data_IF_246468527627
#
_entry.id   IF_246468527627
#
_cell.length_a   1.000
_cell.length_b   1.000
_cell.length_c   1.000
_cell.angle_alpha   90.00
_cell.angle_beta   90.00
_cell.angle_gamma   90.00
#
_symmetry.space_group_name_H-M   'P 1'
#
loop_
_entity.id
_entity.type
_entity.pdbx_description
1 polymer ?
#
# COMPACT_ATOMS: atom_id res chain seq x y z
N UNK A 1 -3.11 1.92 15.70
CA UNK A 1 -2.34 1.81 17.05
C UNK A 1 -2.54 0.88 17.23
N UNK A 2 -1.57 -0.50 17.40
CA UNK A 2 -1.61 -1.29 18.43
C UNK A 2 -1.13 -0.97 20.43
N UNK A 3 -1.52 -0.76 21.27
CA UNK A 3 -1.57 0.62 22.13
C UNK A 3 -0.05 -0.41 23.14
N UNK A 4 0.21 -1.22 22.76
CA UNK A 4 1.89 -1.95 23.62
C UNK A 4 2.81 -2.37 22.51
N UNK A 5 2.84 -2.12 21.23
CA UNK A 5 4.17 -2.13 20.39
C UNK A 5 4.77 -1.14 20.40
N UNK A 6 4.14 -0.21 20.37
CA UNK A 6 5.17 1.56 20.26
C UNK A 6 5.83 0.98 22.06
N UNK A 7 5.18 0.84 23.25
CA UNK A 7 5.69 0.88 23.94
C UNK A 7 7.12 0.00 24.14
N UNK A 8 6.73 -1.69 23.28
CA UNK A 8 8.06 -2.60 23.25
C UNK A 8 8.94 -1.70 22.50
N UNK A 9 8.64 -0.76 21.18
CA UNK A 9 9.85 -0.48 20.28
C UNK A 9 10.42 0.67 21.30
N UNK A 10 9.74 1.43 22.41
CA UNK A 10 10.21 2.19 22.99
C UNK A 10 11.09 1.86 24.12
N UNK A 11 10.96 0.58 24.63
CA UNK A 11 11.70 -0.37 25.79
C UNK A 11 12.85 -0.72 25.42
N UNK A 12 12.83 -1.30 24.05
CA UNK A 12 13.85 -1.89 23.04
C UNK A 12 14.94 -0.47 22.89
N UNK A 13 14.16 0.76 22.21
CA UNK A 13 15.34 1.59 22.11
C UNK A 13 15.75 2.64 23.36
N UNK A 14 15.03 2.48 24.63
CA UNK A 14 15.80 2.73 26.00
C UNK A 14 16.60 1.74 26.24
N UNK A 15 16.73 0.49 25.86
CA UNK A 15 17.69 -0.49 26.46
C UNK A 15 17.55 -1.10 27.80
N UNK A 16 16.20 -1.51 28.24
CA UNK A 16 15.91 -1.69 29.41
C UNK A 16 16.18 -3.14 29.41
N UNK A 17 16.44 -3.55 29.03
CA UNK A 17 16.73 -5.04 29.41
C UNK A 17 16.07 -6.11 29.85
N UNK A 18 14.50 -5.97 29.09
CA UNK A 18 13.41 -6.77 29.77
C UNK A 18 13.33 -7.80 28.98
N UNK A 19 12.23 -8.05 28.74
CA UNK A 19 10.93 -9.02 28.26
C UNK A 19 11.24 -8.58 26.55
N UNK A 20 11.23 -7.39 26.16
CA UNK A 20 10.90 -7.00 24.99
C UNK A 20 11.13 -7.10 23.47
N UNK A 21 12.31 -8.29 23.53
CA UNK A 21 12.32 -9.38 22.29
C UNK A 21 11.32 -10.40 21.98
N UNK A 22 11.02 -10.87 23.98
CA UNK A 22 10.03 -11.73 23.16
C UNK A 22 8.34 -10.91 23.09
N UNK A 23 8.25 -9.78 23.57
CA UNK A 23 7.11 -9.32 22.65
C UNK A 23 6.92 -8.94 21.82
N UNK A 24 8.16 -8.48 21.08
CA UNK A 24 8.27 -8.71 19.66
C UNK A 24 7.90 -9.75 18.57
N UNK A 25 8.00 -11.04 19.04
CA UNK A 25 7.71 -12.04 18.73
C UNK A 25 6.35 -12.37 19.02
N UNK A 26 5.51 -12.24 19.83
CA UNK A 26 4.25 -12.08 19.86
C UNK A 26 3.48 -11.34 18.98
N UNK A 27 3.97 -10.09 18.73
CA UNK A 27 3.76 -9.03 17.25
C UNK A 27 3.61 -10.14 15.89
N UNK A 28 4.46 -11.06 16.27
CA UNK A 28 4.89 -12.05 14.99
C UNK A 28 6.31 -10.95 14.35
N UNK A 29 6.71 -10.30 14.95
CA UNK A 29 8.49 -9.81 14.23
C UNK A 29 9.30 -10.57 14.35
N UNK A 30 10.00 -10.85 13.50
CA UNK A 30 11.11 -11.79 13.38
C UNK A 30 12.61 -10.92 13.33
N UNK A 31 12.55 -9.53 12.34
CA UNK A 31 13.40 -8.35 12.39
C UNK A 31 13.29 -7.63 12.64
N UNK A 32 14.34 -6.96 13.17
CA UNK A 32 14.52 -4.99 13.40
C UNK A 32 15.58 -4.96 12.65
N UNK A 33 15.07 -4.18 12.15
CA UNK A 33 15.94 -3.58 10.50
C UNK A 33 16.62 -1.33 11.41
N UNK A 34 17.45 -1.64 11.30
CA UNK A 34 17.80 0.02 11.25
C UNK A 34 18.63 0.55 9.97
N UNK A 35 17.46 1.17 9.10
CA UNK A 35 17.78 1.80 8.23
C UNK A 35 18.94 3.25 7.97
N UNK A 36 19.65 2.94 6.76
CA UNK A 36 20.76 4.00 6.82
C UNK A 36 20.65 5.24 7.11
N UNK A 37 21.31 6.41 7.39
CA UNK A 37 22.69 5.97 8.53
C UNK A 37 22.33 5.16 9.61
N UNK A 38 23.08 4.43 10.11
CA UNK A 38 22.53 4.10 11.34
C UNK A 38 23.42 4.61 12.50
N UNK A 39 22.79 4.89 13.60
CA UNK A 39 23.05 5.24 14.97
C UNK A 39 23.50 4.29 15.61
N UNK A 40 24.66 4.91 16.38
CA UNK A 40 25.54 3.50 16.67
C UNK A 40 25.43 3.32 17.82
N UNK A 41 24.84 4.33 18.80
CA UNK A 41 24.77 4.50 20.13
C UNK A 41 23.26 3.78 20.20
N UNK A 42 22.17 3.74 19.37
CA UNK A 42 20.96 2.38 19.45
C UNK A 42 21.24 1.56 19.01
N UNK A 43 22.36 1.39 18.30
CA UNK A 43 22.86 -0.57 17.50
C UNK A 43 23.99 -0.81 18.77
N UNK A 44 24.17 -0.57 19.72
CA UNK A 44 24.82 -1.02 20.66
C UNK A 44 23.89 -1.16 21.85
N UNK A 45 22.73 -0.49 21.91
CA UNK A 45 21.51 -0.64 22.21
C UNK A 45 20.77 -2.19 22.49
N UNK A 46 20.59 -1.98 20.98
CA UNK A 46 20.32 -3.48 20.56
C UNK A 46 21.27 -4.39 20.55
N UNK A 47 22.35 -4.40 20.66
CA UNK A 47 23.23 -5.36 20.43
C UNK A 47 22.89 -6.03 21.79
N UNK A 48 22.83 -5.38 23.27
CA UNK A 48 23.07 -5.68 24.46
C UNK A 48 21.29 -6.24 24.66
N UNK A 49 20.57 -6.21 23.95
CA UNK A 49 18.85 -6.91 24.20
C UNK A 49 18.99 -8.43 24.09
N UNK A 50 18.87 -9.19 25.32
CA UNK A 50 18.69 -10.40 25.50
C UNK A 50 17.67 -11.11 24.64
N UNK A 51 18.17 -11.84 23.30
CA UNK A 51 17.14 -12.42 22.32
C UNK A 51 17.03 -11.63 21.10
N UNK A 52 18.00 -10.69 21.00
CA UNK A 52 18.21 -10.42 19.82
C UNK A 52 19.55 -10.67 19.11
N UNK A 53 19.83 -11.32 17.87
CA UNK A 53 21.04 -11.49 17.47
C UNK A 53 21.83 -10.58 16.57
N UNK A 54 22.54 -10.35 15.98
CA UNK A 54 22.63 -9.11 14.92
C UNK A 54 22.97 -10.31 14.10
N UNK A 55 22.72 -10.01 12.67
CA UNK A 55 22.88 -11.12 11.34
C UNK A 55 23.63 -9.59 10.33
N UNK A 56 23.93 -10.05 9.23
CA UNK A 56 24.29 -9.81 8.03
C UNK A 56 22.89 -8.87 7.46
N UNK A 57 23.34 -7.82 7.15
CA UNK A 57 22.71 -6.56 6.54
C UNK A 57 23.25 -6.12 5.54
N UNK A 58 22.43 -5.33 4.13
CA UNK A 58 22.82 -4.35 3.31
C UNK A 58 23.95 -3.61 3.56
N UNK A 59 24.94 -3.16 2.87
CA UNK A 59 26.17 -2.01 3.89
C UNK A 59 25.34 -1.03 3.82
N UNK A 60 25.93 -0.42 5.35
CA UNK A 60 25.59 0.73 6.15
C UNK A 60 24.00 0.61 6.93
N UNK A 61 23.55 -0.05 6.53
CA UNK A 61 22.41 -1.07 7.90
C UNK A 61 22.93 -2.07 8.68
N UNK A 62 21.82 -1.96 9.50
CA UNK A 62 22.07 -3.33 10.74
C UNK A 62 20.93 -3.75 10.91
N UNK A 63 21.05 -5.33 11.11
CA UNK A 63 19.72 -6.11 11.18
C UNK A 63 19.97 -7.02 12.39
N UNK A 64 18.60 -6.98 12.88
CA UNK A 64 18.61 -7.54 14.42
C UNK A 64 17.63 -8.92 13.90
N UNK A 65 18.17 -10.52 13.73
CA UNK A 65 17.08 -11.21 14.52
C UNK A 65 16.34 -11.63 15.33
N UNK A 66 15.31 -11.94 16.42
CA UNK A 66 14.78 -11.95 17.14
C UNK A 66 14.37 -13.46 17.26
N UNK A 67 15.02 -14.30 18.22
CA UNK A 67 15.44 -15.68 18.79
C UNK A 67 14.08 -16.37 19.08
N UNK A 68 13.01 -15.19 19.63
CA UNK A 68 11.69 -16.43 20.07
C UNK A 68 11.31 -16.86 18.93
N UNK A 69 9.86 -17.86 19.36
CA UNK A 69 9.84 -18.27 17.98
C UNK A 69 8.21 -17.20 17.81
N UNK A 70 8.31 -16.57 16.51
CA UNK A 70 7.36 -15.36 16.11
C UNK A 70 6.84 -16.63 14.97
N UNK A 71 4.95 -16.20 14.77
CA UNK A 71 4.24 -16.68 13.64
C UNK A 71 3.58 -15.99 13.59
N UNK A 72 2.78 -15.94 12.52
CA UNK A 72 1.31 -15.07 12.77
C UNK A 72 0.32 -15.78 13.11
N UNK A 73 0.33 -16.99 13.03
CA UNK A 73 -0.66 -17.86 13.40
C UNK A 73 -0.26 -18.81 14.24
N UNK A 74 -0.27 -19.02 15.17
CA UNK A 74 0.07 -20.32 16.52
C UNK A 74 -0.97 -20.90 17.28
N UNK A 75 -0.79 -21.96 17.86
CA UNK A 75 -1.10 -22.47 18.77
C UNK A 75 -0.77 -22.31 20.25
N UNK A 76 -1.40 -21.90 21.23
CA UNK A 76 -1.16 -21.70 22.52
C UNK A 76 -1.90 -22.95 23.32
N UNK A 77 -1.22 -24.06 24.32
CA UNK A 77 -1.33 -24.57 24.80
C UNK A 77 -2.14 -23.53 26.34
N UNK A 78 -2.79 -24.18 27.17
CA UNK A 78 -3.64 -23.60 28.22
C UNK A 78 -2.80 -23.17 29.21
N UNK A 79 -1.13 -23.41 29.31
CA UNK A 79 -0.22 -22.73 30.21
C UNK A 79 0.32 -21.92 29.57
N UNK A 80 -0.18 -21.66 27.98
CA UNK A 80 0.53 -20.44 27.78
C UNK A 80 1.45 -20.61 26.76
N UNK A 81 1.88 -21.81 27.03
CA UNK A 81 3.58 -22.32 25.40
C UNK A 81 2.69 -22.41 24.29
N UNK A 82 3.61 -21.35 23.26
CA UNK A 82 3.31 -21.60 21.85
C UNK A 82 3.88 -23.78 21.27
N UNK A 83 2.73 -24.30 20.96
CA UNK A 83 2.93 -25.52 20.94
C UNK A 83 3.56 -25.60 19.63
N UNK A 84 2.99 -25.27 18.39
CA UNK A 84 3.29 -25.35 17.02
C UNK A 84 3.07 -23.35 16.67
N UNK A 85 3.88 -23.17 15.59
CA UNK A 85 3.24 -22.16 14.35
C UNK A 85 2.67 -22.54 13.11
N UNK A 86 1.63 -22.32 13.07
CA UNK A 86 0.96 -22.65 11.63
C UNK A 86 1.12 -21.80 10.93
N UNK A 87 1.50 -22.55 9.04
CA UNK A 87 1.96 -22.09 8.17
C UNK A 87 0.85 -20.78 7.53
N UNK A 88 0.85 -19.28 7.60
CA UNK A 88 0.29 -18.74 7.12
C UNK A 88 0.19 -18.03 5.49
N UNK A 89 -0.75 -18.07 4.81
CA UNK A 89 -0.29 -17.26 3.29
C UNK A 89 -0.59 -15.75 4.19
N UNK A 90 -0.93 -14.84 2.63
CA UNK A 90 -1.06 -13.49 3.05
C UNK A 90 -2.22 -13.27 3.46
N UNK A 91 -3.69 -13.81 2.93
CA UNK A 91 -5.19 -13.71 3.53
C UNK A 91 -5.88 -15.20 4.27
N UNK A 92 -5.34 -16.17 3.27
CA UNK A 92 -6.04 -17.36 3.64
C UNK A 92 -5.60 -17.90 4.71
N UNK A 93 -5.66 -19.17 5.66
CA UNK A 93 -4.80 -19.87 5.65
C UNK A 93 -5.55 -21.47 5.83
N UNK A 94 -5.35 -22.18 5.33
CA UNK A 94 -5.81 -23.59 5.74
C UNK A 94 -4.29 -24.67 6.26
N UNK A 95 -4.84 -24.97 7.52
CA UNK A 95 -4.19 -26.12 7.98
C UNK A 95 -4.69 -26.88 8.28
N UNK A 96 -3.78 -28.22 8.93
CA UNK A 96 -4.05 -29.33 9.76
C UNK A 96 -3.16 -29.14 10.42
N UNK A 97 -5.16 -29.17 11.62
CA UNK A 97 -4.72 -28.99 13.22
C UNK A 97 -4.07 -30.26 13.74
N UNK A 98 -2.74 -30.92 14.55
CA UNK A 98 -3.04 -32.38 15.47
C UNK A 98 -4.05 -32.08 16.81
N UNK A 99 -4.30 -33.47 17.32
CA UNK A 99 -5.18 -33.42 18.13
C UNK A 99 -4.12 -32.61 19.64
N UNK A 100 -4.62 -32.21 20.52
CA UNK A 100 -3.89 -31.18 21.58
C UNK A 100 -4.37 -31.38 22.78
N UNK A 101 -4.23 -30.78 24.08
CA UNK A 101 -4.50 -30.85 25.29
C UNK A 101 -5.93 -29.55 25.30
N UNK A 102 -6.93 -30.22 26.16
CA UNK A 102 -8.09 -29.17 26.08
C UNK A 102 -7.69 -27.73 26.30
N UNK A 103 -8.82 -26.82 25.82
CA UNK A 103 -8.53 -25.10 26.50
C UNK A 103 -7.06 -24.88 25.69
N UNK A 104 -7.05 -25.41 24.57
CA UNK A 104 -5.98 -25.09 23.78
C UNK A 104 -6.45 -23.95 22.81
N UNK A 105 -5.64 -22.76 22.21
CA UNK A 105 -5.91 -21.31 21.88
C UNK A 105 -4.99 -21.48 20.63
N UNK A 106 -5.78 -20.76 19.40
CA UNK A 106 -5.35 -20.21 18.20
C UNK A 106 -5.26 -18.93 18.23
N UNK A 107 -4.00 -18.21 17.78
CA UNK A 107 -3.85 -16.89 18.24
C UNK A 107 -3.10 -16.48 16.72
N UNK A 108 -3.52 -15.24 16.35
CA UNK A 108 -3.64 -14.54 15.62
C UNK A 108 -2.67 -13.27 16.09
N UNK A 109 -1.23 -13.13 15.37
CA UNK A 109 -0.81 -11.84 15.81
C UNK A 109 -1.19 -10.81 14.71
N UNK A 110 -2.66 -10.50 14.87
CA UNK A 110 -3.73 -9.60 13.82
C UNK A 110 -3.92 -8.51 15.52
N UNK A 111 -4.60 -7.70 14.74
CA UNK A 111 -5.75 -7.04 16.05
C UNK A 111 -7.12 -8.08 16.17
N UNK A 112 -7.42 -7.54 17.11
CA UNK A 112 -9.11 -8.49 17.01
C UNK A 112 -10.15 -7.57 16.23
N UNK A 113 -10.36 -8.40 15.82
CA UNK A 113 -11.39 -7.84 14.41
C UNK A 113 -12.71 -8.59 14.62
N UNK A 114 -14.09 -8.31 14.54
CA UNK A 114 -15.15 -9.18 14.24
C UNK A 114 -15.40 -10.06 12.54
N UNK A 115 -14.38 -9.45 11.93
CA UNK A 115 -14.55 -10.02 10.56
C UNK A 115 -13.49 -11.09 10.24
N UNK A 116 -12.28 -11.28 10.99
CA UNK A 116 -11.85 -12.86 11.61
C UNK A 116 -12.78 -13.87 12.14
N UNK A 117 -12.81 -14.91 10.92
CA UNK A 117 -13.68 -16.21 11.32
C UNK A 117 -12.50 -17.44 10.86
N UNK A 118 -12.74 -18.09 12.18
CA UNK A 118 -12.09 -19.63 11.83
C UNK A 118 -12.73 -20.65 12.09
N UNK A 119 -12.73 -21.51 11.54
CA UNK A 119 -13.47 -22.70 11.30
C UNK A 119 -12.69 -24.06 11.42
N UNK A 120 -13.06 -25.33 12.13
CA UNK A 120 -12.30 -26.61 12.43
C UNK A 120 -13.56 -27.56 11.77
N UNK A 121 -13.07 -28.40 10.71
CA UNK A 121 -13.74 -28.92 9.87
C UNK A 121 -15.38 -28.56 9.46
N UNK A 122 -15.32 -27.09 9.24
CA UNK A 122 -16.87 -26.36 9.17
C UNK A 122 -17.47 -25.79 10.33
N UNK A 123 -16.96 -26.53 11.77
CA UNK A 123 -17.91 -25.53 12.75
C UNK A 123 -16.92 -24.19 13.10
N UNK A 124 -17.66 -23.55 13.28
CA UNK A 124 -17.20 -21.75 13.80
C UNK A 124 -16.74 -22.28 15.08
N UNK A 125 -15.40 -21.30 15.06
CA UNK A 125 -14.65 -21.90 16.50
C UNK A 125 -15.38 -20.01 17.29
N UNK A 126 -14.92 -20.54 18.51
CA UNK A 126 -15.18 -19.07 19.62
C UNK A 126 -14.01 -18.36 19.46
N UNK A 127 -14.27 -16.64 19.17
CA UNK A 127 -13.36 -15.94 19.15
C UNK A 127 -13.38 -15.19 20.84
N UNK A 128 -11.92 -14.44 20.86
CA UNK A 128 -11.78 -14.03 21.91
C UNK A 128 -10.56 -12.80 21.49
N UNK A 129 -10.08 -12.00 22.34
CA UNK A 129 -9.20 -10.98 22.86
C UNK A 129 -8.14 -12.16 23.98
N UNK A 130 -6.48 -12.16 23.10
CA UNK A 130 -5.63 -12.83 23.60
C UNK A 130 -4.60 -11.84 24.02
N UNK A 131 -3.94 -11.54 25.28
CA UNK A 131 -2.99 -10.72 25.43
C UNK A 131 -3.56 -9.67 25.40
N UNK A 132 -4.78 -9.10 25.36
CA UNK A 132 -5.56 -7.96 25.54
C UNK A 132 -5.38 -6.93 24.08
N UNK A 133 -4.88 -7.79 23.05
CA UNK A 133 -4.99 -6.87 21.42
C UNK A 133 -5.55 -8.48 20.39
N UNK A 134 -4.40 -9.01 20.70
CA UNK A 134 -4.47 -9.93 19.89
C UNK A 134 -5.82 -11.11 19.21
N UNK A 135 -6.03 -10.99 17.90
CA UNK A 135 -7.28 -11.79 17.83
C UNK A 135 -6.87 -13.46 18.15
N UNK A 136 -7.75 -13.89 18.94
CA UNK A 136 -7.82 -15.55 19.37
C UNK A 136 -8.85 -16.48 18.98
N UNK A 137 -9.02 -17.38 19.13
CA UNK A 137 -9.78 -18.72 19.18
C UNK A 137 -9.62 -20.08 20.08
N UNK A 138 -10.97 -19.79 20.37
CA UNK A 138 -11.15 -21.41 21.29
C UNK A 138 -10.91 -22.43 20.80
N UNK A 139 -9.96 -23.50 20.52
CA UNK A 139 -9.60 -24.61 20.15
C UNK A 139 -10.36 -26.01 20.69
N UNK A 140 -10.95 -27.01 20.06
CA UNK A 140 -11.04 -28.30 21.09
C UNK A 140 -9.86 -28.72 21.27
N UNK A 141 -9.94 -30.45 21.79
CA UNK A 141 -8.51 -31.01 21.78
C UNK A 141 -8.58 -31.76 20.59
N UNK A 142 -9.38 -31.84 19.73
CA UNK A 142 -9.49 -32.65 18.66
C UNK A 142 -9.06 -32.29 17.77
N UNK A 143 -8.20 -32.74 16.95
CA UNK A 143 -6.93 -32.36 15.47
C UNK A 143 -8.59 -32.24 14.30
N UNK A 144 -8.08 -31.74 13.15
CA UNK A 144 -8.59 -31.38 12.11
C UNK A 144 -8.09 -30.58 11.28
N UNK A 145 -9.20 -29.96 10.10
CA UNK A 145 -8.97 -29.06 8.59
C UNK A 145 -9.19 -27.54 9.75
N UNK A 146 -8.26 -26.70 10.05
CA UNK A 146 -8.24 -25.19 10.56
C UNK A 146 -8.74 -24.47 9.35
N UNK A 147 -9.45 -23.55 8.70
CA UNK A 147 -9.57 -22.59 7.82
C UNK A 147 -9.71 -21.22 8.85
N UNK A 148 -8.81 -20.34 8.09
CA UNK A 148 -9.24 -18.98 8.95
C UNK A 148 -9.12 -17.72 7.85
N UNK A 149 -10.32 -16.70 7.84
CA UNK A 149 -10.67 -16.28 6.90
C UNK A 149 -10.94 -14.60 7.01
N UNK A 150 -10.64 -13.74 6.55
CA UNK A 150 -10.55 -12.10 7.06
C UNK A 150 -11.71 -12.20 5.86
N UNK A 151 -12.82 -11.10 6.19
CA UNK A 151 -14.02 -10.66 5.82
C UNK A 151 -13.15 -8.99 5.27
N UNK A 152 -13.07 -8.95 3.73
CA UNK A 152 -13.01 -7.96 3.21
C UNK A 152 -13.69 -7.46 2.21
N UNK A 153 -14.84 -7.74 1.84
CA UNK A 153 -16.19 -7.69 0.99
C UNK A 153 -16.00 -6.01 0.99
N UNK A 154 -16.12 -5.31 1.95
CA UNK A 154 -16.47 -3.60 2.28
C UNK A 154 -15.08 -2.75 1.50
N UNK A 155 -13.71 -3.77 1.45
CA UNK A 155 -12.82 -2.75 0.99
C UNK A 155 -12.86 -3.51 -0.74
N UNK A 156 -13.35 -4.64 -1.02
CA UNK A 156 -12.76 -4.87 -2.41
C UNK A 156 -14.68 -3.62 -2.57
N UNK A 157 -15.60 -3.47 -2.59
CA UNK A 157 -16.63 -3.01 -2.90
C UNK A 157 -15.69 -1.38 -3.11
N UNK A 158 -14.94 -0.69 -2.09
CA UNK A 158 -14.79 0.41 -2.11
C UNK A 158 -13.50 0.68 -3.15
N UNK A 159 -12.49 -0.43 -3.28
CA UNK A 159 -11.92 -0.37 -4.68
C UNK A 159 -12.29 -0.08 -6.19
N UNK A 160 -13.40 -0.95 -6.21
CA UNK A 160 -14.62 -0.74 -7.24
C UNK A 160 -14.83 0.51 -7.50
N UNK A 161 -15.65 0.62 -6.57
CA UNK A 161 -16.25 2.40 -6.29
C UNK A 161 -14.72 3.68 -6.62
N UNK A 162 -13.76 3.56 -6.49
CA UNK A 162 -12.53 4.07 -6.62
C UNK A 162 -12.29 4.03 -8.12
N UNK A 163 -12.41 2.45 -9.03
CA UNK A 163 -11.66 2.27 -9.78
C UNK A 163 -13.15 3.56 -11.06
N UNK A 164 -14.31 2.88 -10.62
CA UNK A 164 -15.42 4.02 -11.10
C UNK A 164 -15.27 5.38 -11.14
N UNK A 165 -15.09 5.80 -10.05
CA UNK A 165 -14.71 7.16 -9.77
C UNK A 165 -13.60 7.91 -10.79
N UNK A 166 -12.68 6.95 -10.67
CA UNK A 166 -11.25 7.20 -11.39
C UNK A 166 -11.53 7.47 -12.68
N UNK A 167 -11.98 6.55 -13.36
CA UNK A 167 -12.97 6.12 -14.25
C UNK A 167 -13.24 7.52 -14.98
N UNK A 168 -14.42 7.95 -14.15
CA UNK A 168 -15.07 8.77 -14.67
C UNK A 168 -14.48 10.25 -14.67
N UNK A 169 -13.45 10.79 -13.73
CA UNK A 169 -12.12 11.68 -13.50
C UNK A 169 -12.05 11.57 -15.47
N UNK A 170 -11.02 10.73 -15.68
CA UNK A 170 -10.32 10.65 -16.72
C UNK A 170 -11.63 11.21 -17.36
N UNK A 171 -12.29 10.75 -17.95
CA UNK A 171 -13.72 10.60 -19.01
C UNK A 171 -14.23 12.38 -19.24
N UNK A 172 -14.45 12.86 -17.92
CA UNK A 172 -14.31 14.07 -17.43
C UNK A 172 -13.24 15.22 -17.95
N UNK A 173 -12.06 14.90 -17.83
CA UNK A 173 -10.46 15.33 -18.19
C UNK A 173 -10.41 15.12 -19.49
N UNK A 174 -10.79 14.21 -20.05
CA UNK A 174 -10.90 14.65 -21.58
C UNK A 174 -10.84 16.02 -22.19
N UNK A 175 -10.52 16.59 -22.81
CA UNK A 175 -11.17 17.56 -23.50
C UNK A 175 -11.98 16.95 -24.37
N UNK A 176 -13.14 17.96 -24.73
CA UNK A 176 -14.20 17.70 -25.91
C UNK A 176 -13.70 18.03 -26.90
N UNK A 177 -13.12 17.36 -28.30
CA UNK A 177 -12.19 17.63 -28.83
C UNK A 177 -13.32 18.01 -30.13
N UNK A 178 -14.84 18.87 -30.31
CA UNK A 178 -15.33 19.64 -30.94
C UNK A 178 -14.53 20.46 -31.52
N UNK A 179 -14.14 19.89 -33.19
CA UNK A 179 -13.53 20.99 -33.82
C UNK A 179 -14.03 22.32 -34.33
N UNK A 180 -13.21 23.02 -33.99
CA UNK A 180 -13.86 24.49 -34.73
C UNK A 180 -13.23 24.01 -36.23
N UNK A 181 -13.97 23.87 -37.03
CA UNK A 181 -14.50 24.35 -38.29
C UNK A 181 -15.47 25.19 -38.36
N UNK A 182 -15.12 26.16 -39.52
CA UNK A 182 -16.77 26.93 -40.18
C UNK A 182 -16.58 28.36 -39.10
N UNK A 183 -15.44 29.32 -38.96
CA UNK A 183 -16.17 31.00 -39.23
C UNK A 183 -16.31 31.06 -40.85
N UNK A 184 -17.29 30.60 -41.87
CA UNK A 184 -17.15 31.45 -43.02
C UNK A 184 -17.26 32.87 -42.61
N UNK A 185 -16.36 33.81 -43.24
CA UNK A 185 -16.38 35.19 -43.24
C UNK A 185 -17.24 35.26 -44.67
N UNK A 186 -18.83 35.11 -44.82
CA UNK A 186 -19.40 35.79 -45.78
C UNK A 186 -18.93 37.71 -45.82
N UNK A 187 -18.10 38.06 -46.55
CA UNK A 187 -18.04 39.30 -46.42
C UNK A 187 -19.04 39.53 -47.67
N UNK A 188 -20.42 39.98 -47.20
CA UNK A 188 -21.35 41.08 -47.33
C UNK A 188 -20.58 41.79 -48.44
N UNK A 189 -21.24 42.15 -49.93
CA UNK A 189 -20.79 43.44 -50.70
C UNK A 189 -21.47 44.26 -50.69
N UNK A 190 -21.91 45.14 -50.29
CA UNK A 190 -22.84 46.47 -50.13
C UNK A 190 -22.76 47.72 -51.38
N UNK A 191 -24.28 47.75 -51.72
CA UNK A 191 -24.42 48.43 -53.33
C UNK A 191 -23.93 49.72 -53.59
N UNK A 192 -23.51 49.66 -54.52
CA UNK A 192 -23.81 51.12 -55.36
C UNK A 192 -23.48 52.28 -54.70
N UNK A 193 -22.18 53.02 -55.37
CA UNK A 193 -22.16 54.75 -56.17
C UNK A 193 -21.97 55.59 -55.56
N UNK A 194 -21.44 56.78 -55.54
CA UNK A 194 -20.88 57.78 -55.90
C UNK A 194 -19.69 57.88 -57.10
N UNK A 195 -20.27 58.05 -58.05
CA UNK A 195 -19.86 58.74 -59.45
C UNK A 195 -18.77 60.36 -59.58
N UNK A 196 -17.45 60.97 -59.27
CA UNK A 196 -17.16 61.96 -59.57
C UNK A 196 -16.15 62.43 -60.24
N UNK A 197 -15.97 63.05 -61.91
CA UNK A 197 -14.95 63.35 -62.13
C UNK A 197 -14.70 65.01 -62.18
N UNK A 198 -13.75 65.42 -63.31
CA UNK A 198 -12.16 65.29 -63.29
C UNK A 198 -11.20 66.21 -63.17
N UNK A 199 -10.34 66.52 -62.87
CA UNK A 199 -9.25 67.90 -63.01
C UNK A 199 -7.75 67.26 -63.44
N UNK A 200 -7.68 67.91 -64.76
CA UNK A 200 -6.71 68.18 -65.62
C UNK A 200 -5.07 68.37 -64.98
N UNK A 201 -4.52 67.44 -66.19
CA UNK A 201 -2.94 68.42 -66.07
C UNK A 201 -2.24 67.43 -66.44
N UNK A 202 -2.03 67.55 -68.21
CA UNK A 202 -0.65 66.63 -69.13
C UNK A 202 0.78 67.48 -68.36
N UNK A 203 1.99 67.03 -69.11
CA UNK A 203 1.80 66.06 -69.96
C UNK A 203 3.29 65.51 -69.53
N UNK A 204 3.70 64.20 -70.50
CA UNK A 204 4.86 63.96 -71.39
C UNK A 204 6.20 63.59 -71.04
N UNK A 205 7.30 62.70 -71.10
CA UNK A 205 7.40 61.66 -72.35
C UNK A 205 7.99 60.66 -72.15
N UNK A 206 8.14 59.72 -72.81
CA UNK A 206 8.21 59.20 -74.17
C UNK A 206 9.45 59.08 -74.41
N UNK A 207 9.71 57.40 -74.74
CA UNK A 207 11.35 57.29 -75.70
C UNK A 207 11.69 56.46 -75.11
N UNK A 208 11.51 54.49 -75.04
CA UNK A 208 12.18 53.56 -75.91
C UNK A 208 13.25 54.10 -76.71
N UNK A 209 14.72 53.13 -77.09
CA UNK A 209 14.26 52.02 -77.07
C UNK A 209 15.95 50.90 -77.09
N UNK A 210 15.53 49.43 -77.29
CA UNK A 210 16.49 48.55 -77.51
C UNK A 210 17.91 48.34 -77.70
N UNK A 211 18.20 47.64 -77.27
CA UNK A 211 19.53 46.49 -78.01
C UNK A 211 21.39 46.79 -77.83
N UNK A 212 21.99 46.01 -78.19
CA UNK A 212 22.48 44.87 -78.17
C UNK A 212 24.21 44.28 -78.19
N UNK A 213 24.24 43.32 -77.35
CA UNK A 213 25.63 42.17 -77.52
C UNK A 213 26.91 42.85 -77.86
N UNK A 214 27.86 41.76 -77.06
CA UNK A 214 29.57 41.36 -76.56
C UNK A 214 30.72 42.82 -77.12
N UNK A 215 31.70 42.40 -76.81
CA UNK A 215 32.35 41.29 -77.29
C UNK A 215 32.74 40.14 -76.47
#
# INVERSE_FOLDING_TARGET
CTPGLDDTVAGLAAGRGGDEAQRLAEYAIRYVLLTRPVDQNLARTLDSVPGLIRVSAPDGAALWKVTFPSARVRVINPDGKIQFAVPSEPVDTVAQLPPGPAGRRLVLAESADHRWTATLDGRKLPKEVVHGWAQGFRLPAEGGRLEIRYDSTMREMSLVLQLVLLLAVIVLALPDGRRAEDEEEETETPPGGVEVPPATAHPEAGVEPDRPILP
#
